data_IF_977664503792
#
_entry.id   IF_977664503792
#
_cell.length_a   1.000
_cell.length_b   1.000
_cell.length_c   1.000
_cell.angle_alpha   90.00
_cell.angle_beta   90.00
_cell.angle_gamma   90.00
#
_symmetry.space_group_name_H-M   'P 1'
#
loop_
_entity.id
_entity.type
_entity.pdbx_description
1 polymer ?
#
# COMPACT_ATOMS: atom_id res chain seq x y z
N UNK A 1 -13.67 15.13 -1.68
CA UNK A 1 -12.90 15.28 -2.82
C UNK A 1 -12.00 13.88 -2.92
N UNK A 2 -12.94 12.87 -2.54
CA UNK A 2 -12.75 11.37 -2.69
C UNK A 2 -14.15 10.94 -3.58
N UNK A 3 -13.91 10.20 -4.33
CA UNK A 3 -15.12 9.57 -5.16
C UNK A 3 -15.32 8.12 -4.82
N UNK A 4 -14.54 7.47 -4.21
CA UNK A 4 -14.61 5.99 -3.55
C UNK A 4 -14.07 6.01 -2.06
N UNK A 5 -14.60 6.36 -1.27
CA UNK A 5 -13.99 6.57 0.38
C UNK A 5 -14.15 5.40 1.07
N UNK A 6 -14.87 4.63 0.09
CA UNK A 6 -14.83 2.87 0.29
C UNK A 6 -14.01 2.28 0.34
N UNK A 7 -13.22 2.39 -0.74
CA UNK A 7 -11.79 1.64 -1.19
C UNK A 7 -10.86 2.82 -0.59
N UNK A 8 -10.72 3.87 -0.33
CA UNK A 8 -9.93 4.57 0.42
C UNK A 8 -9.71 3.89 1.73
N UNK A 9 -10.58 3.92 2.60
CA UNK A 9 -10.93 2.69 4.03
C UNK A 9 -10.42 1.58 4.17
N UNK A 10 -10.73 0.73 2.83
CA UNK A 10 -9.98 -0.64 2.67
C UNK A 10 -8.53 -0.72 2.59
N UNK A 11 -8.21 0.03 1.33
CA UNK A 11 -6.91 0.42 1.12
C UNK A 11 -6.01 0.79 2.50
N UNK A 12 -6.33 1.74 3.49
CA UNK A 12 -6.19 1.96 4.25
C UNK A 12 -6.08 0.95 5.58
N UNK A 13 -6.98 0.15 5.48
CA UNK A 13 -7.00 -1.33 6.94
C UNK A 13 -5.82 -2.21 6.56
N UNK A 14 -5.99 -1.97 5.05
CA UNK A 14 -5.11 -3.45 4.42
C UNK A 14 -3.42 -3.10 4.66
N UNK A 15 -3.40 -1.94 4.67
CA UNK A 15 -1.84 -0.77 4.43
C UNK A 15 -1.82 -0.72 6.36
N UNK A 16 -2.55 -0.83 6.82
CA UNK A 16 -2.41 -1.25 8.50
C UNK A 16 -1.70 -2.68 8.96
N UNK A 17 -2.92 -3.66 8.09
CA UNK A 17 -2.35 -4.91 8.34
C UNK A 17 -1.29 -5.53 7.93
N UNK A 18 -0.75 -5.15 6.67
CA UNK A 18 0.60 -4.79 6.09
C UNK A 18 1.72 -4.58 7.03
N UNK A 19 1.43 -3.40 7.56
CA UNK A 19 2.79 -2.53 8.36
C UNK A 19 2.60 -3.27 9.85
N UNK A 20 1.77 -3.48 10.39
CA UNK A 20 1.57 -4.41 11.84
C UNK A 20 2.92 -5.83 11.44
N UNK A 21 2.59 -6.46 10.35
CA UNK A 21 2.79 -7.96 10.00
C UNK A 21 4.66 -7.19 9.80
N UNK A 22 4.90 -6.60 8.73
CA UNK A 22 6.57 -6.20 8.70
C UNK A 22 7.05 -4.99 9.04
N UNK A 23 6.46 -4.48 9.98
CA UNK A 23 6.87 -3.07 10.38
C UNK A 23 8.62 -3.29 10.48
N UNK A 24 8.70 -4.20 11.55
CA UNK A 24 9.76 -4.45 11.89
C UNK A 24 11.06 -5.09 10.89
N UNK A 25 10.62 -5.73 9.70
CA UNK A 25 11.65 -5.94 8.82
C UNK A 25 11.93 -4.37 7.86
N UNK A 26 11.07 -3.74 7.84
CA UNK A 26 11.27 -2.19 7.02
C UNK A 26 11.68 -1.42 8.18
N UNK A 27 11.93 -1.90 9.54
CA UNK A 27 12.51 -0.34 10.34
C UNK A 27 11.54 0.78 10.54
N UNK A 28 10.49 0.42 10.47
CA UNK A 28 8.81 1.13 10.49
C UNK A 28 8.53 1.08 11.86
N UNK A 29 7.82 2.46 12.52
CA UNK A 29 7.17 2.15 13.96
C UNK A 29 6.07 3.20 14.16
N UNK A 30 5.28 3.22 14.83
CA UNK A 30 4.29 3.77 15.22
C UNK A 30 3.48 5.10 14.51
N UNK A 31 4.62 6.06 14.57
CA UNK A 31 4.83 6.91 13.58
C UNK A 31 4.49 6.93 11.75
N UNK A 32 4.92 5.89 11.95
CA UNK A 32 5.21 5.56 10.35
C UNK A 32 3.88 5.05 10.17
N UNK A 33 3.16 4.13 10.96
CA UNK A 33 1.94 3.66 11.18
C UNK A 33 0.74 4.93 10.83
N UNK A 34 0.49 6.15 11.26
CA UNK A 34 -0.20 7.16 10.83
C UNK A 34 0.58 7.57 9.74
N UNK A 35 1.45 8.13 9.63
CA UNK A 35 1.24 8.54 8.12
C UNK A 35 1.19 7.72 7.03
N UNK A 36 1.35 6.32 7.26
CA UNK A 36 0.79 5.40 6.19
C UNK A 36 -0.43 5.31 5.88
N UNK A 37 -1.53 5.49 7.19
CA UNK A 37 -2.55 5.67 7.01
C UNK A 37 -3.45 7.09 6.41
N UNK A 38 -2.69 7.82 6.61
CA UNK A 38 -3.20 9.46 6.17
C UNK A 38 -2.74 9.34 4.77
N UNK A 39 -2.28 8.78 4.51
CA UNK A 39 -1.43 9.09 3.37
C UNK A 39 -2.28 7.54 1.82
N UNK A 40 -2.33 6.71 2.65
CA UNK A 40 -3.64 5.61 2.32
C UNK A 40 -5.20 6.38 1.99
N UNK A 41 -5.62 6.93 2.96
CA UNK A 41 -6.81 7.29 2.99
C UNK A 41 -6.65 8.98 1.95
N UNK A 42 -5.94 9.31 1.81
CA UNK A 42 -5.24 10.34 0.60
C UNK A 42 -4.81 10.14 -0.74
N UNK A 43 -4.60 8.56 -0.93
CA UNK A 43 -3.59 8.32 -2.30
C UNK A 43 -4.08 8.75 -3.45
N UNK A 44 -5.52 8.95 -3.48
CA UNK A 44 -6.38 9.00 -4.14
C UNK A 44 -7.66 10.85 -4.62
N UNK A 45 -7.15 11.93 -3.57
CA UNK A 45 -7.40 13.03 -3.78
C UNK A 45 -7.42 13.57 -4.77
N UNK A 46 -6.06 13.63 -5.20
CA UNK A 46 -5.72 14.37 -6.89
C UNK A 46 -6.88 13.74 -8.25
N UNK A 47 -7.42 12.83 -7.92
CA UNK A 47 -8.70 12.16 -8.58
C UNK A 47 -9.52 13.62 -9.40
N UNK A 48 -9.67 14.30 -8.18
CA UNK A 48 -10.68 15.41 -8.29
C UNK A 48 -10.22 16.42 -9.36
N UNK A 49 -8.58 16.85 -9.46
CA UNK A 49 -8.09 17.30 -10.29
C UNK A 49 -8.29 17.25 -11.74
N UNK A 50 -7.60 15.52 -12.06
CA UNK A 50 -7.62 14.71 -12.98
C UNK A 50 -6.61 13.40 -13.43
N UNK A 51 -8.06 12.30 -13.87
CA UNK A 51 -7.21 11.49 -14.03
C UNK A 51 -5.87 10.64 -13.93
N UNK A 52 -5.71 11.79 -15.27
CA UNK A 52 -4.23 11.51 -15.98
C UNK A 52 -3.34 12.27 -14.64
N UNK A 53 -1.98 11.61 -14.07
CA UNK A 53 -0.85 11.59 -13.95
C UNK A 53 -1.68 12.03 -12.03
N UNK A 54 -3.05 11.77 -11.65
CA UNK A 54 -3.36 11.73 -10.43
C UNK A 54 -2.52 11.82 -9.00
N UNK A 55 -1.76 10.82 -8.64
CA UNK A 55 -0.88 10.55 -7.91
C UNK A 55 0.22 11.68 -7.87
N UNK A 56 0.11 12.90 -8.84
CA UNK A 56 1.00 14.15 -8.74
C UNK A 56 0.20 14.80 -8.19
N UNK A 57 -0.92 15.06 -8.50
CA UNK A 57 -2.27 15.92 -8.11
C UNK A 57 -1.96 15.48 -6.55
N UNK A 58 -2.15 14.23 -6.08
CA UNK A 58 -2.09 13.86 -4.83
C UNK A 58 -1.19 14.28 -4.05
N UNK A 59 0.09 13.99 -4.28
CA UNK A 59 0.99 14.81 -4.07
C UNK A 59 0.83 16.71 -3.54
N UNK A 60 0.22 17.39 -4.86
CA UNK A 60 0.29 18.98 -4.90
C UNK A 60 -1.12 19.07 -3.70
N UNK A 61 -1.94 18.12 -3.76
CA UNK A 61 -3.03 18.57 -2.55
C UNK A 61 -2.91 18.81 -1.77
N UNK A 62 -2.26 17.07 -0.93
CA UNK A 62 -1.44 17.13 0.65
C UNK A 62 -0.99 18.25 0.65
N UNK A 63 0.10 18.41 0.25
CA UNK A 63 1.01 19.01 0.29
C UNK A 63 0.65 20.54 0.59
N UNK A 64 -0.28 21.16 0.37
CA UNK A 64 -0.71 22.57 0.25
C UNK A 64 -2.37 22.49 0.95
N UNK A 65 -1.98 21.79 1.82
CA UNK A 65 -3.70 21.70 2.59
C UNK A 65 -3.45 22.17 3.85
N UNK A 66 -4.23 23.02 4.21
CA UNK A 66 -4.15 23.59 5.62
C UNK A 66 -5.26 23.13 6.42
N UNK A 67 -5.68 21.55 5.86
CA UNK A 67 -6.50 20.67 7.12
C UNK A 67 -6.20 19.53 7.40
N UNK A 68 -4.84 19.36 7.16
CA UNK A 68 -3.97 18.02 8.17
C UNK A 68 -3.44 18.71 9.34
N UNK A 69 -3.79 19.67 10.06
CA UNK A 69 -3.83 19.83 11.38
C UNK A 69 -3.49 18.41 12.37
N UNK A 70 -2.35 18.82 13.19
CA UNK A 70 -1.97 17.65 13.77
C UNK A 70 -1.00 16.89 13.29
N UNK A 71 -0.35 17.40 11.84
CA UNK A 71 0.68 17.07 11.34
C UNK A 71 1.47 17.84 10.90
N UNK A 72 2.85 18.09 11.62
CA UNK A 72 4.16 19.15 11.27
C UNK A 72 4.14 19.22 9.68
N UNK A 73 5.47 19.47 8.98
CA UNK A 73 5.25 20.46 8.04
C UNK A 73 5.59 19.04 7.18
N UNK A 74 7.06 18.35 7.71
CA UNK A 74 8.19 17.02 7.31
C UNK A 74 7.02 16.04 7.49
N UNK A 75 6.17 15.54 8.41
CA UNK A 75 4.92 14.83 8.57
C UNK A 75 4.25 15.08 6.93
N UNK A 76 3.83 15.80 6.58
CA UNK A 76 2.98 16.17 5.61
C UNK A 76 3.57 15.76 3.91
N UNK A 77 4.78 16.29 3.86
CA UNK A 77 5.73 15.86 2.83
C UNK A 77 5.73 14.69 3.34
N UNK A 78 6.19 13.68 4.13
CA UNK A 78 6.26 12.19 3.73
C UNK A 78 4.84 11.32 3.22
N UNK A 79 3.74 11.87 3.79
CA UNK A 79 2.29 11.62 3.51
C UNK A 79 2.11 11.83 2.10
N UNK A 80 2.40 13.10 1.66
CA UNK A 80 2.39 13.79 0.21
C UNK A 80 3.07 12.27 -0.54
N UNK A 81 4.44 12.40 -0.37
CA UNK A 81 5.60 11.40 -1.31
C UNK A 81 4.98 9.98 -0.53
N UNK A 82 4.53 9.43 -0.20
CA UNK A 82 4.06 8.53 0.09
C UNK A 82 2.80 7.76 -0.83
N UNK A 83 1.94 9.02 -0.90
CA UNK A 83 0.33 8.97 -1.89
C UNK A 83 1.13 9.11 -2.90
N UNK A 84 1.95 9.94 -3.68
CA UNK A 84 2.81 10.22 -4.88
C UNK A 84 2.80 8.57 -5.43
N UNK A 85 3.61 8.24 -4.76
CA UNK A 85 4.77 6.71 -5.13
C UNK A 85 3.16 5.41 -4.67
N UNK A 86 2.10 5.59 -4.88
CA UNK A 86 1.12 4.48 -4.88
C UNK A 86 0.67 3.33 -5.77
N UNK A 87 1.36 4.09 -7.24
CA UNK A 87 1.51 3.77 -8.57
C UNK A 87 2.86 4.79 -9.14
N UNK A 88 2.72 3.69 -10.56
CA UNK A 88 3.80 4.11 -11.87
C UNK A 88 5.17 3.73 -11.09
N UNK A 89 6.18 4.85 -11.14
CA UNK A 89 7.47 4.32 -10.69
C UNK A 89 7.72 5.06 -9.69
N UNK A 90 8.65 4.03 -8.95
CA UNK A 90 9.23 3.55 -7.77
C UNK A 90 9.66 5.34 -7.61
N UNK A 91 10.38 5.75 -6.32
CA UNK A 91 10.64 6.71 -5.64
C UNK A 91 12.31 6.54 -6.66
N UNK A 92 12.84 7.53 -7.12
CA UNK A 92 14.07 7.36 -7.43
C UNK A 92 14.68 9.41 -7.15
N UNK A 93 16.24 8.89 -6.75
CA UNK A 93 16.67 10.40 -6.52
C UNK A 93 17.33 11.26 -7.47
N UNK A 94 17.34 10.37 -8.82
CA UNK A 94 17.67 10.97 -10.24
C UNK A 94 16.33 11.48 -11.00
N UNK A 95 15.18 11.31 -10.45
CA UNK A 95 14.37 11.45 -11.50
C UNK A 95 13.30 12.45 -10.70
N UNK A 96 12.97 12.45 -9.22
CA UNK A 96 12.39 12.98 -8.33
C UNK A 96 13.09 14.02 -7.64
N UNK A 97 13.38 15.65 -7.61
CA UNK A 97 13.85 16.60 -7.12
C UNK A 97 13.46 16.83 -5.45
N UNK A 98 11.81 16.49 -5.69
CA UNK A 98 11.20 16.69 -4.06
C UNK A 98 11.52 15.78 -3.08
N UNK A 99 11.78 14.56 -4.19
CA UNK A 99 11.67 12.87 -3.26
C UNK A 99 14.25 12.79 -3.02
N UNK A 100 14.24 13.57 -3.54
CA UNK A 100 16.08 13.92 -3.72
C UNK A 100 16.45 14.95 -2.22
N UNK A 101 15.10 15.45 -2.22
CA UNK A 101 15.65 16.61 -1.73
C UNK A 101 15.19 15.99 0.34
N UNK A 102 14.69 14.94 0.16
CA UNK A 102 13.97 14.56 1.71
C UNK A 102 15.86 13.71 2.44
N UNK A 103 16.34 14.00 3.67
CA UNK A 103 17.15 13.11 4.47
C UNK A 103 17.07 11.52 4.11
N UNK A 104 18.64 10.70 3.66
CA UNK A 104 18.40 9.53 3.64
C UNK A 104 17.43 8.42 4.60
N UNK A 105 17.23 8.59 5.44
CA UNK A 105 16.29 8.12 6.64
C UNK A 105 14.47 8.40 6.40
N UNK A 106 14.56 9.66 5.51
CA UNK A 106 13.52 9.96 5.58
C UNK A 106 13.03 9.51 3.49
N UNK A 107 13.91 9.20 3.10
CA UNK A 107 13.73 8.23 1.80
C UNK A 107 13.37 6.61 2.03
N UNK A 108 14.27 6.60 2.88
CA UNK A 108 14.18 4.90 3.62
C UNK A 108 12.37 4.89 4.31
N UNK A 109 11.92 5.72 4.64
CA UNK A 109 10.59 5.89 5.13
C UNK A 109 9.63 5.89 4.18
N UNK A 110 9.94 6.93 3.37
CA UNK A 110 9.21 6.91 1.88
C UNK A 110 8.35 5.75 1.35
N UNK A 111 9.92 4.85 0.70
CA UNK A 111 10.28 4.16 0.27
C UNK A 111 9.48 2.88 0.86
N UNK A 112 9.57 2.29 2.45
CA UNK A 112 9.15 1.81 2.78
C UNK A 112 7.77 1.57 2.77
N UNK A 113 6.86 2.64 3.37
CA UNK A 113 5.59 2.97 3.28
C UNK A 113 4.84 2.86 2.08
N UNK A 114 5.54 3.51 1.11
CA UNK A 114 5.14 3.33 -0.26
C UNK A 114 4.87 2.26 -1.05
N UNK A 115 5.63 1.21 -0.93
CA UNK A 115 5.75 -0.75 -0.69
C UNK A 115 4.92 -1.08 -0.39
N UNK A 116 4.11 -1.00 0.82
CA UNK A 116 3.21 -1.59 1.77
C UNK A 116 1.68 -0.90 0.84
N UNK A 117 2.03 0.72 0.65
CA UNK A 117 0.46 0.79 0.04
C UNK A 117 0.26 0.57 -0.90
N UNK A 118 1.34 0.33 -2.16
CA UNK A 118 1.25 -0.18 -3.29
C UNK A 118 0.49 -2.12 -3.56
N UNK A 119 1.27 -2.51 -2.83
CA UNK A 119 0.51 -3.38 -2.61
C UNK A 119 -1.46 -3.59 -1.89
N UNK A 120 -1.44 -2.91 -0.53
CA UNK A 120 -2.45 -2.63 -0.65
C UNK A 120 -3.96 -2.38 -1.77
N UNK A 121 -3.05 -1.40 -2.01
CA UNK A 121 -4.05 -1.31 -3.40
C UNK A 121 -4.19 -2.06 -4.61
N UNK A 122 -3.24 -3.27 -4.08
CA UNK A 122 -3.47 -4.43 -5.53
C UNK A 122 -4.80 -5.14 -4.50
N UNK A 123 -4.61 -5.42 -3.41
CA UNK A 123 -5.62 -6.04 -2.64
C UNK A 123 -7.25 -5.78 -2.92
N UNK A 124 -7.51 -4.49 -2.80
CA UNK A 124 -8.92 -4.05 -3.43
C UNK A 124 -8.57 -3.41 -5.02
N UNK A 125 -9.02 -4.25 -6.21
CA UNK A 125 -8.78 -3.75 -7.02
C UNK A 125 -9.70 -3.64 -7.97
N UNK A 126 -10.72 -4.50 -7.25
CA UNK A 126 -12.30 -4.17 -7.83
C UNK A 126 -12.91 -3.24 -7.27
N UNK A 127 -12.98 -2.98 -5.80
CA UNK A 127 -12.98 -1.73 -5.14
C UNK A 127 -14.75 -2.22 -4.71
N UNK A 128 -14.28 -3.52 -4.61
CA UNK A 128 -15.14 -4.34 -3.68
C UNK A 128 -15.37 -4.77 -2.32
N UNK A 129 -14.19 -4.52 -1.60
CA UNK A 129 -13.77 -5.01 -0.67
C UNK A 129 -13.85 -6.00 -0.21
N UNK A 130 -13.57 -7.09 -1.10
CA UNK A 130 -12.96 -8.59 -1.68
C UNK A 130 -12.18 -8.84 -0.20
N UNK A 131 -11.13 -8.57 -0.09
CA UNK A 131 -10.50 -8.92 1.02
C UNK A 131 -10.18 -8.78 2.16
N UNK A 132 -10.93 -9.44 3.27
CA UNK A 132 -11.35 -9.33 4.72
C UNK A 132 -9.97 -9.11 5.31
N UNK A 133 -9.10 -9.86 5.01
CA UNK A 133 -7.78 -9.82 5.61
C UNK A 133 -6.63 -10.49 4.82
N UNK A 134 -5.18 -9.90 5.48
CA UNK A 134 -4.06 -10.62 4.63
C UNK A 134 -3.20 -11.33 5.96
N UNK A 135 -2.74 -12.70 6.04
CA UNK A 135 -2.00 -13.35 6.60
C UNK A 135 -0.39 -13.18 6.03
N UNK A 136 0.58 -12.73 7.00
CA UNK A 136 1.75 -12.48 6.44
C UNK A 136 2.77 -13.69 7.10
N UNK A 137 3.42 -14.42 6.29
CA UNK A 137 4.19 -15.63 7.17
C UNK A 137 5.57 -15.17 6.61
N UNK A 138 7.00 -15.91 7.22
CA UNK A 138 8.15 -15.49 6.91
C UNK A 138 8.73 -16.91 6.35
N UNK A 139 9.08 -17.48 5.19
CA UNK A 139 9.36 -18.61 5.15
C UNK A 139 10.69 -18.20 4.24
N UNK A 140 11.56 -18.13 5.19
CA UNK A 140 12.81 -18.32 4.14
C UNK A 140 13.69 -16.92 3.66
N UNK A 141 13.35 -17.44 2.06
CA UNK A 141 13.54 -16.32 0.96
C UNK A 141 12.62 -15.56 0.13
N UNK A 142 11.73 -15.86 0.94
CA UNK A 142 10.18 -15.22 0.79
C UNK A 142 9.07 -14.99 1.79
N UNK A 143 8.55 -14.00 1.82
CA UNK A 143 7.50 -13.75 2.17
C UNK A 143 6.02 -14.36 1.41
N UNK A 144 5.50 -14.60 1.95
CA UNK A 144 3.96 -15.71 1.81
C UNK A 144 2.85 -14.36 1.95
N UNK A 145 2.25 -13.49 1.51
CA UNK A 145 0.57 -12.90 1.96
C UNK A 145 -0.67 -13.83 1.29
N UNK A 146 -1.33 -14.28 2.50
CA UNK A 146 -2.29 -15.38 2.03
C UNK A 146 -3.57 -14.07 1.95
N UNK A 147 -4.42 -14.15 1.21
CA UNK A 147 -5.68 -13.47 1.50
C UNK A 147 -7.30 -14.21 1.29
N UNK A 148 -7.07 -13.37 2.43
CA UNK A 148 -8.84 -14.33 2.88
C UNK A 148 -9.85 -13.48 2.52
N UNK A 149 -10.83 -13.65 1.58
CA UNK A 149 -11.90 -13.33 1.57
C UNK A 149 -13.59 -13.26 2.03
N UNK A 150 -14.31 -13.00 1.91
CA UNK A 150 -15.86 -13.34 2.69
C UNK A 150 -16.13 -14.87 2.09
N UNK A 151 -16.75 -15.41 3.10
CA UNK A 151 -17.33 -16.69 2.52
C UNK A 151 -18.13 -16.50 1.48
N UNK A 152 -18.71 -15.55 0.85
CA UNK A 152 -19.36 -15.20 -0.65
C UNK A 152 -18.68 -15.18 -1.43
N UNK A 153 -17.33 -14.40 -1.12
CA UNK A 153 -16.25 -14.05 -2.19
C UNK A 153 -15.54 -14.95 -2.85
N UNK A 154 -15.41 -15.80 -3.39
CA UNK A 154 -15.01 -16.92 -4.09
C UNK A 154 -13.88 -16.79 -4.75
N UNK A 155 -13.68 -15.66 -5.49
CA UNK A 155 -12.87 -15.42 -6.47
C UNK A 155 -11.71 -13.64 -6.46
N UNK A 156 -10.47 -14.40 -5.40
CA UNK A 156 -9.59 -13.43 -5.15
C UNK A 156 -8.73 -13.11 -6.66
N UNK A 157 -8.83 -13.71 -7.51
CA UNK A 157 -7.46 -13.88 -8.27
C UNK A 157 -7.42 -12.60 -9.21
N UNK A 158 -8.02 -11.78 -9.60
CA UNK A 158 -7.89 -10.54 -9.85
C UNK A 158 -6.83 -9.52 -8.75
N UNK A 159 -7.14 -9.67 -7.42
CA UNK A 159 -6.86 -9.34 -6.21
C UNK A 159 -5.31 -9.66 -6.21
N UNK A 160 -5.09 -10.98 -6.00
CA UNK A 160 -3.63 -11.86 -6.22
C UNK A 160 -2.51 -11.64 -6.42
N UNK A 161 -3.34 -11.08 -8.59
CA UNK A 161 -2.80 -10.82 -9.56
C UNK A 161 -1.96 -9.72 -9.43
N UNK A 162 -3.22 -8.46 -8.96
CA UNK A 162 -2.60 -7.20 -8.90
C UNK A 162 -1.94 -6.82 -7.84
N UNK A 163 -2.10 -7.35 -6.39
CA UNK A 163 -1.02 -6.98 -5.79
C UNK A 163 0.13 -7.96 -6.33
N UNK A 164 0.44 -8.61 -6.50
CA UNK A 164 1.62 -9.57 -7.05
C UNK A 164 2.31 -8.50 -8.25
N UNK A 165 1.88 -8.12 -9.04
CA UNK A 165 2.28 -6.99 -9.93
C UNK A 165 2.74 -6.21 -9.32
N UNK A 166 2.47 -5.57 -7.95
CA UNK A 166 2.76 -4.16 -7.33
C UNK A 166 3.79 -4.76 -6.08
N UNK A 167 3.91 -5.63 -6.39
CA UNK A 167 5.02 -6.18 -4.87
C UNK A 167 6.43 -5.83 -5.36
N UNK A 168 6.95 -6.16 -6.27
CA UNK A 168 8.69 -5.38 -6.55
C UNK A 168 9.19 -3.88 -5.42
N UNK A 169 8.67 -3.43 -5.21
CA UNK A 169 9.15 -2.74 -4.34
C UNK A 169 9.46 -2.83 -2.91
N UNK A 170 8.11 -3.59 -2.43
CA UNK A 170 8.39 -4.33 -1.69
C UNK A 170 9.33 -5.50 -1.01
N UNK A 171 9.08 -6.84 -2.26
CA UNK A 171 10.53 -7.01 -2.10
C UNK A 171 11.57 -6.53 -2.46
N UNK A 172 12.10 -5.64 -3.00
CA UNK A 172 13.34 -4.98 -2.71
C UNK A 172 13.60 -4.55 -1.52
N UNK A 173 12.77 -4.04 -0.76
CA UNK A 173 12.94 -3.52 0.59
C UNK A 173 13.47 -4.56 1.64
N UNK A 174 12.12 -5.77 1.55
CA UNK A 174 12.56 -6.69 2.17
C UNK A 174 13.90 -7.14 1.98
N UNK A 175 14.62 -7.61 0.91
CA UNK A 175 15.50 -8.18 0.31
C UNK A 175 15.57 -9.57 0.20
N UNK A 176 13.69 -9.79 0.38
CA UNK A 176 13.28 -11.31 0.22
C UNK A 176 12.29 -10.69 -1.39
N UNK A 177 12.09 -12.44 -1.74
CA UNK A 177 10.95 -12.25 -2.69
C UNK A 177 9.24 -12.44 -1.99
N UNK A 178 8.52 -11.74 -2.69
CA UNK A 178 7.17 -11.84 -2.51
C UNK A 178 6.14 -12.59 -2.89
N UNK A 179 5.46 -13.42 -2.41
CA UNK A 179 4.53 -14.26 -2.91
C UNK A 179 3.15 -13.73 -2.76
N UNK A 180 2.17 -13.46 -3.00
CA UNK A 180 0.77 -13.78 -3.07
C UNK A 180 -0.03 -14.30 -3.40
N UNK A 181 -1.07 -15.61 -2.35
CA UNK A 181 -1.80 -16.44 -2.54
C UNK A 181 -3.44 -16.11 -1.95
N UNK A 182 -4.05 -16.91 -2.60
CA UNK A 182 -5.30 -17.07 -1.99
C UNK A 182 -5.46 -17.80 -0.69
N UNK A 183 -6.02 -17.76 -0.02
CA UNK A 183 -6.75 -18.61 1.03
C UNK A 183 -7.37 -19.99 0.06
N UNK A 184 -7.23 -21.36 0.26
CA UNK A 184 -7.99 -22.41 -0.25
C UNK A 184 -9.57 -22.18 0.47
N UNK A 185 -10.62 -21.99 -0.33
CA UNK A 185 -11.96 -22.16 -0.05
C UNK A 185 -11.92 -23.73 0.44
N UNK A 186 -13.16 -24.18 1.57
CA UNK A 186 -12.78 -25.55 2.24
C UNK A 186 -13.37 -26.44 1.16
N UNK A 187 -14.22 -25.84 0.38
CA UNK A 187 -14.41 -26.97 -1.01
C UNK A 187 -13.38 -27.53 -1.71
N UNK A 188 -12.30 -26.53 -1.82
CA UNK A 188 -11.33 -26.82 -2.82
C UNK A 188 -10.09 -27.76 -1.98
N UNK A 189 -10.32 -27.72 -1.01
CA UNK A 189 -9.60 -28.82 0.27
C UNK A 189 -9.91 -30.38 -0.05
N UNK A 190 -11.38 -30.64 -0.10
CA UNK A 190 -11.57 -31.68 -0.55
C UNK A 190 -11.20 -32.44 -1.66
N UNK A 191 -10.87 -31.62 -2.70
CA UNK A 191 -10.58 -31.95 -4.29
C UNK A 191 -9.69 -32.90 -4.21
N UNK A 192 -8.65 -32.09 -3.25
CA UNK A 192 -7.03 -32.72 -3.77
C UNK A 192 -6.72 -34.12 -2.47
N UNK A 193 -7.82 -34.59 -2.26
CA UNK A 193 -7.54 -35.75 -1.10
C UNK A 193 -8.11 -36.91 -1.73
N UNK A 194 -8.97 -36.83 -2.93
CA UNK A 194 -9.42 -38.23 -3.93
C UNK A 194 -8.25 -38.45 -4.73
#
# INVERSE_FOLDING_TARGET
CDDDPEHSLQVARLSLQLHDALAADLGLGDEERELLEAAALLSNVGLFIAHSGHHKHSYYVIRNSEHLMGFTDQEIELIAQVARYHRKSPPSVDKHAEFAGLSEADQLRVRSMAAILRVAIGFDRNHDGAVESVQVEHLGDHVLMTLHGSEDTAELGLEQYSASSRSGLLAERLGKSVVVATAETPEQRDFQQH
#
